data_IF_572940868768
#
_entry.id   IF_572940868768
#
_cell.length_a   1.000
_cell.length_b   1.000
_cell.length_c   1.000
_cell.angle_alpha   90.00
_cell.angle_beta   90.00
_cell.angle_gamma   90.00
#
_symmetry.space_group_name_H-M   'P 1'
#
loop_
_entity.id
_entity.type
_entity.pdbx_description
1 polymer ?
#
# COMPACT_ATOMS: atom_id res chain seq x y z
N UNK A 1 46.64 53.91 -74.84
CA UNK A 1 46.64 52.92 -73.45
C UNK A 1 45.79 52.46 -72.89
N UNK A 2 44.78 51.81 -73.03
CA UNK A 2 43.44 51.28 -71.85
C UNK A 2 44.11 50.13 -70.92
N UNK A 3 44.03 50.43 -69.71
CA UNK A 3 44.22 49.70 -68.59
C UNK A 3 43.16 48.21 -68.59
N UNK A 4 43.53 47.16 -68.75
CA UNK A 4 42.77 46.27 -68.38
C UNK A 4 42.64 45.68 -66.75
N UNK A 5 41.41 45.70 -66.18
CA UNK A 5 40.82 45.30 -64.56
C UNK A 5 40.58 43.61 -64.79
N UNK A 6 41.06 43.14 -63.43
CA UNK A 6 41.38 41.72 -63.77
C UNK A 6 39.97 41.38 -62.89
N UNK A 7 39.22 39.83 -63.23
CA UNK A 7 38.10 39.30 -62.98
C UNK A 7 38.44 38.47 -61.48
N UNK A 8 37.84 39.00 -60.58
CA UNK A 8 37.89 38.52 -59.12
C UNK A 8 36.97 36.81 -59.30
N UNK A 9 37.88 35.93 -58.81
CA UNK A 9 37.20 34.76 -58.67
C UNK A 9 36.04 34.51 -57.68
N UNK A 10 34.72 34.18 -57.81
CA UNK A 10 34.43 33.71 -55.98
C UNK A 10 34.03 32.71 -55.71
N UNK A 11 34.58 31.91 -54.24
CA UNK A 11 34.85 31.38 -53.23
C UNK A 11 33.43 30.48 -52.69
N UNK A 12 32.87 29.65 -53.34
CA UNK A 12 31.77 29.68 -52.51
C UNK A 12 32.07 28.46 -51.57
N UNK A 13 31.96 29.25 -50.44
CA UNK A 13 32.06 28.37 -49.35
C UNK A 13 30.78 27.50 -48.94
N UNK A 14 30.48 26.21 -49.00
CA UNK A 14 29.78 25.22 -48.72
C UNK A 14 30.26 25.06 -47.20
N UNK A 15 28.77 25.21 -46.56
CA UNK A 15 28.19 25.27 -45.47
C UNK A 15 27.68 24.17 -44.75
N UNK A 16 28.11 22.96 -44.23
CA UNK A 16 27.94 21.93 -43.67
C UNK A 16 27.10 21.64 -42.41
N UNK A 17 26.10 21.91 -42.16
CA UNK A 17 24.92 22.07 -41.19
C UNK A 17 25.27 20.54 -40.73
N UNK A 18 26.06 20.43 -39.36
CA UNK A 18 25.88 19.09 -38.31
C UNK A 18 24.67 18.98 -37.61
N UNK A 19 23.77 18.74 -37.88
CA UNK A 19 22.69 18.27 -37.64
C UNK A 19 23.08 17.13 -36.23
N UNK A 20 22.63 17.67 -34.70
CA UNK A 20 23.29 16.33 -33.76
C UNK A 20 21.57 16.56 -33.42
N UNK A 21 21.26 14.79 -34.12
CA UNK A 21 20.30 14.20 -33.32
C UNK A 21 20.56 13.87 -31.93
N UNK A 22 19.90 14.68 -30.63
CA UNK A 22 19.40 14.04 -29.85
C UNK A 22 18.77 13.10 -29.44
N UNK A 23 19.04 12.42 -29.48
CA UNK A 23 18.28 10.71 -29.44
C UNK A 23 17.96 10.87 -27.93
N UNK A 24 16.09 11.24 -27.65
CA UNK A 24 15.59 11.09 -26.28
C UNK A 24 15.09 10.05 -26.04
N UNK A 25 16.13 9.57 -25.07
CA UNK A 25 16.19 7.98 -24.31
C UNK A 25 14.66 8.45 -23.47
N UNK A 26 14.24 7.59 -23.70
CA UNK A 26 12.72 6.91 -23.54
C UNK A 26 12.93 6.88 -22.00
N UNK A 27 12.34 7.84 -20.72
CA UNK A 27 12.31 7.63 -19.50
C UNK A 27 11.16 6.12 -19.22
N UNK A 28 12.15 5.27 -18.90
CA UNK A 28 11.40 3.90 -18.83
C UNK A 28 10.85 4.29 -17.57
N UNK A 29 9.86 3.86 -16.93
CA UNK A 29 8.81 4.39 -15.96
C UNK A 29 9.42 3.23 -15.11
N UNK A 30 10.07 4.12 -13.53
CA UNK A 30 10.70 2.63 -12.46
C UNK A 30 9.58 1.98 -11.97
N UNK A 31 9.69 0.77 -11.12
CA UNK A 31 8.80 0.08 -10.36
C UNK A 31 9.15 0.63 -8.99
N UNK A 32 7.76 0.56 -8.40
CA UNK A 32 7.94 1.08 -6.90
C UNK A 32 8.84 -0.13 -5.91
N UNK A 33 9.70 0.16 -5.11
CA UNK A 33 10.73 -1.10 -4.88
C UNK A 33 10.70 -0.47 -3.41
N UNK A 34 11.25 -1.48 -2.48
CA UNK A 34 11.48 -1.51 -0.89
C UNK A 34 9.99 -1.78 -0.26
N UNK A 35 10.55 -2.04 1.08
CA UNK A 35 9.49 -2.36 1.80
C UNK A 35 8.98 -1.26 2.81
N UNK A 36 7.46 -1.01 3.13
CA UNK A 36 6.68 -0.21 3.51
C UNK A 36 6.22 -0.68 5.24
N UNK A 37 6.45 0.77 6.30
CA UNK A 37 5.40 0.37 7.35
C UNK A 37 5.07 1.45 7.73
N UNK A 38 2.99 1.22 7.75
CA UNK A 38 2.66 2.36 8.46
C UNK A 38 1.75 1.65 9.65
N UNK A 39 1.58 2.67 10.20
CA UNK A 39 0.57 2.63 11.40
C UNK A 39 -0.83 3.70 11.61
N UNK A 40 -1.47 3.16 11.87
CA UNK A 40 -2.98 4.40 12.29
C UNK A 40 -3.94 3.69 13.43
N UNK A 41 -4.86 4.51 13.01
CA UNK A 41 -6.40 3.82 14.07
C UNK A 41 -7.35 3.71 13.66
N UNK A 42 -8.07 2.34 13.60
CA UNK A 42 -9.56 2.01 13.11
C UNK A 42 -10.23 1.67 14.10
N UNK A 43 -11.83 1.44 13.45
CA UNK A 43 -12.75 1.15 14.13
C UNK A 43 -13.50 -0.16 13.39
N UNK A 44 -13.39 -1.38 14.39
CA UNK A 44 -13.81 -2.25 13.15
C UNK A 44 -15.13 -2.53 13.98
N UNK A 45 -15.59 -3.16 12.96
CA UNK A 45 -17.71 -3.52 13.33
C UNK A 45 -17.92 -4.15 12.34
N UNK A 46 -19.43 -4.62 12.46
CA UNK A 46 -19.82 -5.62 11.25
C UNK A 46 -19.90 -4.56 9.61
N UNK A 47 -20.07 -3.56 10.06
CA UNK A 47 -19.67 -2.85 8.72
C UNK A 47 -17.97 -2.82 7.88
N UNK A 48 -17.25 -3.68 8.68
CA UNK A 48 -15.86 -3.40 8.36
C UNK A 48 -14.50 -2.77 9.02
N UNK A 49 -13.70 -2.51 8.51
CA UNK A 49 -12.36 -1.16 9.31
C UNK A 49 -13.00 -0.20 8.86
N UNK A 50 -13.40 1.15 9.32
CA UNK A 50 -13.44 2.36 8.97
C UNK A 50 -12.23 2.95 9.88
N UNK A 51 -11.52 3.91 9.10
CA UNK A 51 -10.12 4.33 9.23
C UNK A 51 -9.97 5.44 9.92
N UNK A 52 -9.46 5.91 10.89
CA UNK A 52 -9.92 7.61 11.74
C UNK A 52 -9.02 8.34 11.19
N UNK A 53 -9.80 9.83 10.46
CA UNK A 53 -10.93 9.98 11.29
C UNK A 53 -12.18 9.60 10.77
N UNK A 54 -12.85 8.30 12.12
CA UNK A 54 -14.05 8.14 11.38
C UNK A 54 -15.17 8.82 10.57
N UNK A 55 -16.23 8.15 9.59
CA UNK A 55 -16.89 8.54 9.25
C UNK A 55 -16.73 9.31 7.80
N UNK A 56 -15.72 9.15 7.65
CA UNK A 56 -15.51 10.06 6.19
C UNK A 56 -14.89 9.14 5.04
N UNK A 57 -15.03 7.92 5.14
CA UNK A 57 -15.10 6.71 3.88
C UNK A 57 -13.24 6.51 3.75
N UNK A 58 -12.91 7.50 4.52
CA UNK A 58 -11.19 7.85 4.69
C UNK A 58 -10.86 7.65 5.89
N UNK A 59 -9.48 7.32 6.11
CA UNK A 59 -8.52 7.99 7.49
C UNK A 59 -7.42 8.43 7.13
N UNK A 60 -6.56 8.42 8.00
CA UNK A 60 -5.25 8.50 7.60
C UNK A 60 -4.25 7.60 8.31
N UNK A 61 -2.80 7.53 7.97
CA UNK A 61 -1.90 6.45 8.37
C UNK A 61 -0.30 7.66 8.54
N UNK A 62 0.35 7.15 9.19
CA UNK A 62 1.54 7.06 9.50
C UNK A 62 2.75 6.38 8.81
N UNK A 63 3.51 6.68 8.01
CA UNK A 63 4.92 5.92 7.64
C UNK A 63 5.72 5.96 8.83
N UNK A 64 5.95 4.71 9.17
CA UNK A 64 6.86 4.25 10.23
C UNK A 64 8.22 3.79 9.67
N UNK A 65 8.28 3.31 8.76
CA UNK A 65 9.74 2.95 8.41
C UNK A 65 9.36 2.74 6.34
N UNK A 66 10.64 3.17 5.65
CA UNK A 66 10.35 2.27 4.23
C UNK A 66 11.85 2.45 3.67
N UNK A 67 11.86 1.83 3.07
CA UNK A 67 12.98 1.65 2.05
C UNK A 67 12.72 1.67 0.90
N UNK A 68 14.32 1.42 -0.23
CA UNK A 68 13.74 2.01 -1.59
C UNK A 68 13.00 3.47 -2.00
N UNK A 69 12.11 2.91 -3.02
CA UNK A 69 11.02 4.30 -2.84
C UNK A 69 10.40 4.47 -2.32
N UNK A 70 10.07 4.35 -0.68
CA UNK A 70 8.96 4.30 0.31
C UNK A 70 10.19 5.28 0.89
N UNK A 71 11.52 5.41 1.30
CA UNK A 71 12.48 5.77 2.22
C UNK A 71 12.69 7.20 2.38
N UNK A 72 12.04 8.18 1.64
CA UNK A 72 11.94 9.56 1.74
C UNK A 72 10.46 9.55 2.47
N UNK A 73 9.60 9.35 2.25
CA UNK A 73 8.44 9.22 3.03
C UNK A 73 8.32 8.99 4.93
N UNK A 74 9.33 8.17 5.04
CA UNK A 74 9.52 7.85 6.82
C UNK A 74 8.96 9.48 7.13
N UNK A 75 8.28 9.36 8.49
CA UNK A 75 7.87 10.56 9.38
C UNK A 75 6.98 11.14 8.59
N UNK A 76 6.37 11.00 7.27
CA UNK A 76 4.62 11.63 6.24
C UNK A 76 3.51 10.61 6.80
N UNK A 77 2.95 11.39 6.50
CA UNK A 77 1.15 10.73 6.31
C UNK A 77 0.54 10.50 5.11
N UNK A 78 -0.45 9.45 5.17
CA UNK A 78 -1.17 9.19 3.92
C UNK A 78 -2.34 9.27 4.49
N UNK A 79 -3.71 8.73 3.47
CA UNK A 79 -4.86 8.37 3.39
C UNK A 79 -4.97 6.94 3.24
N UNK A 80 -6.05 6.48 3.63
CA UNK A 80 -6.18 5.20 4.12
C UNK A 80 -7.76 5.16 3.64
N UNK A 81 -8.67 4.18 2.24
CA UNK A 81 -9.72 4.22 2.59
C UNK A 81 -9.98 3.35 3.09
N UNK A 82 -11.79 3.56 3.86
CA UNK A 82 -12.46 2.38 4.74
C UNK A 82 -12.81 1.13 3.77
N UNK A 83 -12.22 -0.10 5.01
CA UNK A 83 -12.48 -1.16 4.05
C UNK A 83 -13.77 -2.26 4.33
N UNK A 84 -15.34 -1.49 3.30
CA UNK A 84 -16.15 -2.37 3.66
C UNK A 84 -16.41 -4.19 4.20
N UNK A 85 -16.96 -4.93 4.41
CA UNK A 85 -16.81 -6.59 4.50
C UNK A 85 -17.19 -6.90 3.06
N UNK A 86 -16.49 -7.77 2.35
CA UNK A 86 -16.52 -8.38 1.25
C UNK A 86 -16.38 -7.96 0.31
N UNK A 87 -15.28 -6.37 0.37
CA UNK A 87 -14.86 -5.68 -0.70
C UNK A 87 -13.71 -6.31 -1.28
N UNK A 88 -13.33 -7.26 -2.65
CA UNK A 88 -12.71 -7.57 -2.46
C UNK A 88 -11.44 -6.71 -2.97
N UNK A 89 -11.31 -5.85 -3.91
CA UNK A 89 -11.04 -4.37 -4.25
C UNK A 89 -10.90 -3.24 -3.93
N UNK A 90 -10.39 -2.53 -3.57
CA UNK A 90 -9.86 -0.92 -3.59
C UNK A 90 -8.85 0.51 -3.92
N UNK A 91 -9.60 0.22 -5.21
CA UNK A 91 -8.35 1.34 -5.88
C UNK A 91 -7.94 2.35 -4.78
N UNK A 92 -6.62 2.78 -5.01
CA UNK A 92 -6.43 4.40 -4.14
C UNK A 92 -6.60 3.43 -2.21
N UNK A 93 -6.23 2.37 -2.38
CA UNK A 93 -6.58 2.13 -1.02
C UNK A 93 -5.78 3.01 -0.18
N UNK A 94 -4.28 3.00 -0.35
CA UNK A 94 -3.26 3.93 0.26
C UNK A 94 -3.18 4.88 -1.01
N UNK A 95 -3.01 6.19 -0.33
CA UNK A 95 -2.20 7.50 -1.42
C UNK A 95 -1.21 8.41 0.07
N UNK A 96 -0.24 9.02 -0.47
CA UNK A 96 0.85 9.58 0.14
C UNK A 96 1.00 11.13 -0.19
N UNK A 97 0.98 11.61 1.22
CA UNK A 97 0.57 13.47 0.92
C UNK A 97 1.86 14.02 0.45
N UNK A 98 2.79 13.18 0.47
CA UNK A 98 4.16 13.55 0.16
C UNK A 98 5.12 12.99 -1.22
N UNK A 99 4.03 12.16 -1.53
CA UNK A 99 4.12 11.19 -3.11
C UNK A 99 2.95 11.03 -3.72
N UNK A 100 1.92 12.47 -4.01
CA UNK A 100 0.51 12.16 -4.78
C UNK A 100 0.78 10.97 -6.03
N UNK A 101 1.53 11.28 -6.60
CA UNK A 101 1.88 10.17 -7.86
C UNK A 101 1.74 8.47 -7.50
N UNK A 102 2.19 8.13 -6.31
CA UNK A 102 2.50 6.60 -5.71
C UNK A 102 1.20 6.55 -4.97
N UNK A 103 0.20 4.98 -5.39
CA UNK A 103 -0.67 4.66 -4.78
C UNK A 103 -1.00 3.14 -4.49
N UNK A 104 -1.40 2.26 -3.91
CA UNK A 104 -1.73 1.34 -3.22
C UNK A 104 -3.14 0.69 -3.65
N UNK A 105 -3.13 0.12 -4.95
CA UNK A 105 -4.26 -0.60 -4.98
C UNK A 105 -4.61 -2.19 -4.50
N UNK A 106 -5.44 -2.33 -3.53
CA UNK A 106 -5.35 -3.38 -3.42
C UNK A 106 -6.22 -4.52 -4.23
N UNK A 107 -5.74 -5.66 -4.33
CA UNK A 107 -6.21 -7.03 -5.41
C UNK A 107 -7.17 -7.79 -4.34
N UNK A 108 -7.07 -8.09 -3.30
CA UNK A 108 -7.93 -9.74 -3.15
C UNK A 108 -7.24 -9.12 -1.07
N UNK A 109 -8.09 -9.63 -0.71
CA UNK A 109 -8.00 -9.88 0.86
C UNK A 109 -7.95 -11.68 0.71
N UNK A 110 -6.70 -12.13 1.58
CA UNK A 110 -6.10 -13.50 1.62
C UNK A 110 -7.30 -14.54 2.61
N UNK A 111 -7.82 -15.34 2.00
CA UNK A 111 -8.72 -16.06 3.02
C UNK A 111 -7.85 -15.93 4.54
N UNK A 112 -8.62 -16.43 5.69
CA UNK A 112 -7.80 -16.67 6.83
C UNK A 112 -7.76 -18.17 6.93
N UNK A 113 -6.57 -18.33 7.65
CA UNK A 113 -6.03 -20.09 7.82
C UNK A 113 -5.95 -20.55 9.07
N UNK A 114 -6.86 -20.44 9.85
CA UNK A 114 -6.98 -20.67 11.34
C UNK A 114 -8.05 -21.81 10.83
N UNK A 115 -8.73 -22.39 12.03
CA UNK A 115 -10.12 -22.98 11.55
C UNK A 115 -11.04 -22.33 12.68
N UNK A 116 -12.25 -22.86 12.65
CA UNK A 116 -13.70 -21.27 13.43
C UNK A 116 -13.63 -22.35 14.54
N UNK A 117 -13.54 -23.98 14.91
CA UNK A 117 -14.11 -24.10 15.91
C UNK A 117 -13.59 -23.76 17.37
N UNK A 118 -12.75 -22.98 17.68
CA UNK A 118 -12.24 -22.07 19.18
C UNK A 118 -12.82 -21.07 19.21
N UNK A 119 -13.77 -20.48 18.35
CA UNK A 119 -14.28 -19.28 17.71
C UNK A 119 -15.32 -18.29 18.99
N UNK A 120 -15.99 -19.76 19.66
CA UNK A 120 -16.97 -19.91 20.69
C UNK A 120 -16.89 -20.54 21.93
N UNK A 121 -15.66 -21.18 21.57
CA UNK A 121 -14.99 -21.38 22.70
C UNK A 121 -14.59 -20.75 24.44
N UNK A 122 -15.10 -20.84 25.30
CA UNK A 122 -14.59 -20.09 26.35
C UNK A 122 -13.25 -19.02 26.62
N UNK A 123 -12.48 -17.91 26.23
CA UNK A 123 -11.25 -17.83 26.22
C UNK A 123 -9.79 -18.20 27.08
N UNK A 124 -8.82 -18.62 26.18
CA UNK A 124 -7.53 -19.01 27.05
C UNK A 124 -6.57 -18.60 26.14
N UNK A 125 -4.90 -18.65 26.63
CA UNK A 125 -4.29 -18.07 25.96
C UNK A 125 -4.25 -19.09 24.80
N UNK A 126 -3.59 -18.59 23.70
CA UNK A 126 -2.64 -19.53 22.99
C UNK A 126 -4.14 -19.95 21.54
N UNK A 127 -5.54 -20.02 22.19
CA UNK A 127 -6.51 -20.23 21.22
C UNK A 127 -6.41 -19.53 19.63
N UNK A 128 -6.50 -20.01 18.56
CA UNK A 128 -6.39 -19.32 17.30
C UNK A 128 -8.08 -19.58 16.81
N UNK A 129 -8.13 -18.23 16.32
CA UNK A 129 -10.23 -18.69 15.26
C UNK A 129 -10.24 -17.76 14.09
N UNK A 130 -10.46 -18.27 13.19
CA UNK A 130 -10.68 -17.44 11.77
C UNK A 130 -12.57 -17.61 11.61
N UNK A 131 -12.87 -16.74 11.84
CA UNK A 131 -14.37 -16.54 11.68
C UNK A 131 -14.76 -17.45 10.06
N UNK A 132 -15.87 -18.01 10.23
CA UNK A 132 -16.31 -18.66 8.83
C UNK A 132 -16.13 -17.22 7.55
N UNK A 133 -15.57 -17.70 6.48
CA UNK A 133 -15.85 -16.75 5.30
C UNK A 133 -15.14 -15.37 5.72
N UNK A 134 -14.45 -15.19 6.62
CA UNK A 134 -13.43 -13.79 7.09
C UNK A 134 -11.41 -13.71 6.38
N UNK A 135 -11.10 -12.77 6.17
CA UNK A 135 -9.75 -12.64 6.09
C UNK A 135 -9.16 -12.65 7.61
N UNK A 136 -9.74 -12.53 8.90
CA UNK A 136 -9.47 -12.30 9.97
C UNK A 136 -8.93 -13.55 10.70
N UNK A 137 -7.55 -13.13 11.04
CA UNK A 137 -6.59 -14.57 11.97
C UNK A 137 -7.23 -14.25 13.53
N UNK A 138 -7.21 -14.48 14.22
CA UNK A 138 -7.45 -14.18 15.38
C UNK A 138 -6.75 -15.40 16.64
N UNK A 139 -5.88 -14.04 17.34
CA UNK A 139 -5.42 -14.92 18.62
C UNK A 139 -5.08 -14.81 19.72
N UNK A 140 -5.86 -15.37 20.67
CA UNK A 140 -5.82 -15.18 22.10
C UNK A 140 -4.36 -15.28 22.76
N UNK A 141 -3.78 -13.65 23.44
CA UNK A 141 -2.62 -14.03 24.17
C UNK A 141 -2.86 -14.13 25.38
N UNK A 142 -4.31 -13.86 25.86
CA UNK A 142 -4.39 -14.52 27.58
C UNK A 142 -5.87 -14.53 27.11
N UNK A 143 -6.32 -14.92 28.66
CA UNK A 143 -7.98 -14.47 28.90
C UNK A 143 -8.72 -13.41 28.34
N UNK A 144 -8.00 -12.52 28.63
CA UNK A 144 -8.10 -10.85 28.13
C UNK A 144 -7.24 -10.09 27.03
N UNK A 145 -6.73 -10.61 26.84
CA UNK A 145 -6.22 -9.60 25.40
C UNK A 145 -5.75 -10.63 24.31
N UNK A 146 -5.79 -10.03 22.88
CA UNK A 146 -5.69 -10.89 21.78
C UNK A 146 -5.04 -10.13 20.47
N UNK A 147 -4.73 -10.69 19.41
CA UNK A 147 -4.48 -10.17 18.27
C UNK A 147 -5.32 -10.23 16.88
N UNK A 148 -5.19 -9.41 16.52
CA UNK A 148 -6.16 -9.68 14.86
C UNK A 148 -5.01 -9.64 13.31
N UNK A 149 -4.91 -10.23 13.18
CA UNK A 149 -4.42 -10.36 11.54
C UNK A 149 -5.11 -10.16 10.39
N UNK A 150 -4.54 -9.39 9.39
CA UNK A 150 -5.31 -9.30 7.85
C UNK A 150 -4.28 -10.05 7.21
N UNK A 151 -4.10 -10.65 5.77
CA UNK A 151 -3.41 -10.50 5.14
C UNK A 151 -3.95 -10.00 3.59
N UNK A 152 -3.10 -9.43 2.83
CA UNK A 152 -3.75 -9.16 1.44
C UNK A 152 -2.73 -8.95 0.32
N UNK A 153 -3.18 -9.26 -0.81
CA UNK A 153 -2.04 -8.39 -1.73
C UNK A 153 -2.78 -7.52 -2.51
N UNK A 154 -1.96 -6.49 -3.05
CA UNK A 154 -2.37 -5.55 -3.95
C UNK A 154 -1.18 -5.11 -5.03
N UNK A 155 -1.28 -3.85 -5.60
CA UNK A 155 -0.33 -3.20 -6.45
C UNK A 155 0.22 -1.77 -5.88
N UNK A 156 1.37 -1.35 -6.21
CA UNK A 156 1.70 -0.10 -6.08
C UNK A 156 2.00 0.14 -7.29
N UNK A 157 1.55 1.44 -7.57
CA UNK A 157 1.21 2.34 -8.92
C UNK A 157 2.17 3.36 -8.57
N UNK A 158 3.32 3.57 -10.05
CA UNK A 158 3.83 4.64 -9.58
C UNK A 158 3.21 5.80 -10.41
N UNK A 159 4.63 6.95 -10.00
CA UNK A 159 3.82 8.48 -10.57
C UNK A 159 3.31 8.41 -12.18
N UNK A 160 4.36 7.30 -12.64
CA UNK A 160 4.11 7.19 -14.42
C UNK A 160 3.82 5.47 -14.17
N UNK A 161 2.49 5.38 -13.89
CA UNK A 161 2.03 3.90 -14.28
C UNK A 161 2.38 2.82 -14.45
N UNK A 162 3.50 2.87 -13.54
CA UNK A 162 4.43 0.99 -13.20
C UNK A 162 3.50 0.29 -12.09
N UNK A 163 2.96 -0.79 -12.10
CA UNK A 163 2.27 -1.43 -11.36
C UNK A 163 3.10 -2.35 -10.95
N UNK A 164 3.80 -2.62 -9.39
CA UNK A 164 4.58 -2.97 -8.94
C UNK A 164 3.54 -4.20 -7.83
N UNK A 165 3.69 -5.86 -7.80
CA UNK A 165 2.91 -6.36 -7.06
C UNK A 165 3.22 -6.53 -5.67
N UNK A 166 2.86 -6.62 -4.43
CA UNK A 166 3.19 -6.51 -3.33
C UNK A 166 2.03 -7.43 -2.89
N UNK A 167 2.39 -7.84 -0.97
CA UNK A 167 1.75 -8.86 -0.09
C UNK A 167 1.87 -7.81 0.65
N UNK A 168 0.45 -7.28 1.70
CA UNK A 168 0.58 -6.63 2.61
C UNK A 168 -0.11 -7.53 4.27
N UNK A 169 0.41 -7.06 5.07
CA UNK A 169 0.06 -8.17 6.49
C UNK A 169 -0.52 -6.74 7.37
N UNK A 170 -1.87 -6.50 8.09
CA UNK A 170 -2.09 -5.67 8.84
C UNK A 170 -2.21 -6.27 10.14
N UNK A 171 -1.76 -5.86 11.14
CA UNK A 171 -2.01 -6.68 12.72
C UNK A 171 -2.21 -5.76 13.23
N UNK A 172 -2.94 -5.86 14.65
CA UNK A 172 -3.52 -5.24 15.97
C UNK A 172 -3.35 -5.96 16.75
N UNK A 173 -3.09 -5.63 18.42
CA UNK A 173 -3.41 -6.20 19.50
C UNK A 173 -4.69 -5.45 20.30
N UNK A 174 -5.35 -5.95 20.90
CA UNK A 174 -6.12 -6.07 21.95
C UNK A 174 -5.49 -6.17 23.19
N UNK A 175 -5.18 -5.17 24.00
CA UNK A 175 -5.00 -5.51 25.94
C UNK A 175 -5.98 -5.55 26.72
N UNK A 176 -6.79 -5.53 26.90
CA UNK A 176 -7.96 -5.75 27.77
C UNK A 176 -9.11 -6.40 26.68
N UNK A 177 -9.06 -7.58 25.08
CA UNK A 177 -10.37 -7.38 24.94
C UNK A 177 -9.43 -9.33 24.42
N UNK A 178 -10.57 -10.31 24.66
CA UNK A 178 -10.18 -11.63 24.14
C UNK A 178 -10.88 -11.53 22.81
N UNK A 179 -10.51 -12.29 21.94
CA UNK A 179 -11.29 -12.60 20.87
C UNK A 179 -12.62 -12.58 20.47
N UNK A 180 -12.99 -13.61 21.48
CA UNK A 180 -14.24 -13.88 22.10
C UNK A 180 -15.10 -12.40 22.16
N UNK A 181 -14.62 -11.82 23.06
CA UNK A 181 -15.32 -10.30 23.30
C UNK A 181 -15.48 -9.74 22.55
N UNK A 182 -14.26 -9.70 21.72
CA UNK A 182 -14.18 -8.95 19.91
C UNK A 182 -15.32 -9.15 19.17
N UNK A 183 -15.59 -10.66 18.75
CA UNK A 183 -16.34 -11.06 18.12
C UNK A 183 -17.89 -11.09 18.23
N UNK A 184 -18.09 -11.16 20.29
CA UNK A 184 -19.61 -11.01 20.67
C UNK A 184 -19.81 -9.49 20.25
N UNK A 185 -18.94 -8.23 20.52
CA UNK A 185 -19.29 -6.95 20.55
C UNK A 185 -19.49 -6.77 18.97
N UNK A 186 -19.24 -7.33 17.92
CA UNK A 186 -18.66 -6.89 16.44
C UNK A 186 -20.64 -7.05 16.01
N UNK A 187 -20.46 -8.84 16.50
CA UNK A 187 -22.12 -9.73 16.27
C UNK A 187 -22.99 -8.66 16.92
N UNK A 188 -22.69 -8.17 17.96
CA UNK A 188 -24.16 -7.51 18.51
C UNK A 188 -23.96 -5.89 17.90
N UNK A 189 -23.33 -5.94 16.61
CA UNK A 189 -23.20 -4.47 16.70
C UNK A 189 -22.88 -3.25 17.04
N UNK A 190 -21.91 -3.19 17.91
CA UNK A 190 -20.08 -2.60 18.43
C UNK A 190 -19.59 -2.33 17.81
N UNK A 191 -18.94 -1.39 17.56
CA UNK A 191 -17.39 -1.10 17.41
C UNK A 191 -16.10 -1.01 18.31
N UNK A 192 -15.09 -1.48 17.78
CA UNK A 192 -14.19 -1.69 18.39
C UNK A 192 -13.08 -0.74 17.89
N UNK A 193 -12.62 0.41 18.48
CA UNK A 193 -11.28 1.02 17.93
C UNK A 193 -9.93 0.68 18.75
N UNK A 194 -8.93 0.28 17.80
CA UNK A 194 -7.79 -0.24 17.94
C UNK A 194 -6.50 0.66 16.95
N UNK A 195 -5.78 0.86 17.57
CA UNK A 195 -4.33 0.66 16.74
C UNK A 195 -4.08 -0.31 16.49
N UNK A 196 -3.57 0.15 14.93
CA UNK A 196 -2.63 -1.39 14.14
C UNK A 196 -1.61 -0.74 13.13
N UNK A 197 -0.75 -1.80 12.91
CA UNK A 197 0.48 -1.58 11.94
C UNK A 197 0.23 -2.42 10.50
N UNK A 198 0.89 -2.08 9.59
CA UNK A 198 1.00 -2.40 8.41
C UNK A 198 2.53 -2.75 7.78
N UNK A 199 2.94 -4.24 7.53
CA UNK A 199 3.72 -4.39 6.87
C UNK A 199 3.50 -4.74 5.53
N UNK A 200 4.07 -4.10 4.45
CA UNK A 200 4.01 -3.96 2.75
C UNK A 200 5.42 -4.69 1.94
N UNK A 201 5.41 -5.98 1.51
CA UNK A 201 6.97 -6.33 0.72
C UNK A 201 6.00 -6.46 -0.56
N UNK A 202 6.87 -5.87 -1.68
CA UNK A 202 6.75 -6.33 -2.61
C UNK A 202 7.20 -7.96 -2.81
N UNK A 203 6.58 -8.42 -3.90
CA UNK A 203 6.08 -10.12 -4.25
C UNK A 203 7.75 -10.38 -4.81
N UNK A 204 8.45 -11.64 -4.48
CA UNK A 204 9.60 -11.53 -4.82
C UNK A 204 8.92 -12.26 -6.65
N UNK A 205 9.58 -11.86 -7.57
CA UNK A 205 9.92 -12.59 -9.35
C UNK A 205 10.09 -13.79 -8.67
N UNK A 206 9.47 -14.51 -9.55
CA UNK A 206 9.92 -16.18 -9.64
C UNK A 206 11.84 -15.54 -9.63
N UNK A 207 12.49 -16.75 -9.52
CA UNK A 207 13.71 -17.09 -10.02
C UNK A 207 13.59 -17.70 -11.24
N UNK A 208 13.98 -17.07 -12.70
CA UNK A 208 14.36 -17.85 -13.71
C UNK A 208 15.04 -18.81 -14.15
#
# INVERSE_FOLDING_TARGET
MPRRAPRGRWCARAAATLALGLAAAGSQAAPVTGELQLAGVFNLSSAGLDFSPAGGGTGSFFVLAGTGTFASLVGTMGTVLDVAPGVAVNSNLLSFAAAPGVHFDSTALLPASFGSALCFSPAAAGQICSPPGSAVNLVNLSASASTLSIAGTGVFVSAQGEATPYVGVLTTQFANLSYQQLLATVAGGGTVTASYSVTLAPVPEPAS
#
